data_IF_829177711404
#
_entry.id   IF_829177711404
#
_cell.length_a   1.000
_cell.length_b   1.000
_cell.length_c   1.000
_cell.angle_alpha   90.00
_cell.angle_beta   90.00
_cell.angle_gamma   90.00
#
_symmetry.space_group_name_H-M   'P 1'
#
loop_
_entity.id
_entity.type
_entity.pdbx_description
1 polymer ?
#
# COMPACT_ATOMS: atom_id res chain seq x y z
N UNK A 1 -0.36 -25.88 9.63
CA UNK A 1 -1.85 -26.74 9.71
C UNK A 1 -2.45 -26.48 8.28
N UNK A 2 -3.18 -27.36 7.75
CA UNK A 2 -3.77 -27.30 6.54
C UNK A 2 -5.27 -26.88 6.56
N UNK A 3 -5.67 -26.14 6.05
CA UNK A 3 -7.43 -26.14 6.43
C UNK A 3 -8.19 -26.59 5.34
N UNK A 4 -9.17 -27.17 5.38
CA UNK A 4 -10.12 -27.41 4.30
C UNK A 4 -11.43 -28.24 4.77
N UNK A 5 -12.40 -27.36 3.36
CA UNK A 5 -14.05 -27.39 3.63
C UNK A 5 -14.36 -26.20 4.02
N UNK A 6 -13.44 -24.89 4.14
CA UNK A 6 -14.16 -23.69 4.32
C UNK A 6 -15.47 -23.42 3.19
N UNK A 7 -16.45 -22.98 3.39
CA UNK A 7 -17.31 -22.62 2.47
C UNK A 7 -17.73 -21.16 3.65
N UNK A 8 -18.23 -20.36 2.40
CA UNK A 8 -18.30 -19.44 2.34
C UNK A 8 -17.14 -17.98 2.48
N UNK A 9 -17.60 -17.39 3.43
CA UNK A 9 -16.76 -16.65 4.32
C UNK A 9 -15.96 -16.69 5.97
N UNK A 10 -15.93 -17.94 5.50
CA UNK A 10 -15.29 -18.91 6.98
C UNK A 10 -13.60 -19.36 6.86
N UNK A 11 -13.24 -18.61 5.68
CA UNK A 11 -12.00 -18.48 5.62
C UNK A 11 -11.30 -17.41 6.15
N UNK A 12 -12.34 -16.25 5.55
CA UNK A 12 -11.98 -14.40 6.36
C UNK A 12 -11.96 -14.82 7.69
N UNK A 13 -13.03 -15.49 8.24
CA UNK A 13 -13.00 -15.64 9.77
C UNK A 13 -11.92 -16.37 10.25
N UNK A 14 -11.32 -17.54 9.90
CA UNK A 14 -10.13 -18.03 10.32
C UNK A 14 -8.89 -17.23 10.10
N UNK A 15 -8.73 -16.05 9.32
CA UNK A 15 -7.74 -15.45 8.77
C UNK A 15 -7.98 -14.32 9.94
N UNK A 16 -8.94 -13.51 10.53
CA UNK A 16 -9.17 -12.66 11.56
C UNK A 16 -8.74 -13.38 12.47
N UNK A 17 -9.35 -14.53 13.40
CA UNK A 17 -9.35 -15.08 14.22
C UNK A 17 -7.65 -15.41 14.56
N UNK A 18 -7.14 -16.14 13.41
CA UNK A 18 -5.48 -16.22 13.33
C UNK A 18 -4.63 -14.93 13.79
N UNK A 19 -4.79 -13.69 13.12
CA UNK A 19 -4.23 -12.74 13.22
C UNK A 19 -4.98 -12.02 14.35
N UNK A 20 -5.55 -12.39 15.14
CA UNK A 20 -5.67 -11.48 16.59
C UNK A 20 -5.33 -12.46 17.81
N UNK A 21 -5.18 -13.90 17.89
CA UNK A 21 -4.49 -15.12 17.90
C UNK A 21 -3.12 -14.55 18.12
N UNK A 22 -2.53 -14.22 16.95
CA UNK A 22 -0.73 -13.98 16.60
C UNK A 22 -0.37 -12.90 16.96
N UNK A 23 -1.34 -11.93 17.13
CA UNK A 23 -1.38 -10.04 17.13
C UNK A 23 0.08 -9.87 18.01
N UNK A 24 0.53 -10.94 18.95
CA UNK A 24 1.52 -10.36 19.73
C UNK A 24 2.87 -10.92 19.23
N UNK A 25 2.56 -11.55 18.45
CA UNK A 25 3.87 -12.54 17.84
C UNK A 25 4.79 -12.06 16.82
N UNK A 26 3.56 -11.66 15.82
CA UNK A 26 4.45 -10.80 14.26
C UNK A 26 3.72 -9.41 14.25
N UNK A 27 4.52 -8.91 13.36
CA UNK A 27 4.18 -7.12 12.89
C UNK A 27 3.58 -7.03 12.03
N UNK A 28 3.58 -8.70 11.43
CA UNK A 28 2.25 -8.09 9.76
C UNK A 28 1.83 -9.76 10.23
N UNK A 29 0.56 -9.86 9.20
CA UNK A 29 0.34 -11.48 8.75
C UNK A 29 -0.06 -11.17 7.25
N UNK A 30 0.62 -12.10 6.27
CA UNK A 30 0.88 -12.14 4.82
C UNK A 30 -0.01 -12.94 4.40
N UNK A 31 -0.69 -12.54 4.16
CA UNK A 31 -1.90 -13.95 3.45
C UNK A 31 -1.81 -13.68 1.80
N UNK A 32 -1.03 -14.61 0.46
CA UNK A 32 -1.21 -14.50 -0.53
C UNK A 32 -2.30 -15.16 -1.52
N UNK A 33 -3.19 -14.71 -2.07
CA UNK A 33 -4.64 -14.81 -2.46
C UNK A 33 -4.06 -15.51 -4.07
N UNK A 34 -4.63 -17.02 -4.42
CA UNK A 34 -4.22 -17.14 -5.77
C UNK A 34 -4.70 -15.85 -6.64
N UNK A 35 -5.66 -15.43 -6.19
CA UNK A 35 -6.39 -14.35 -7.64
C UNK A 35 -6.65 -12.75 -7.09
N UNK A 36 -6.93 -11.80 -7.43
CA UNK A 36 -6.82 -10.41 -7.18
C UNK A 36 -8.22 -10.60 -6.20
N UNK A 37 -9.26 -11.12 -7.16
CA UNK A 37 -10.78 -11.39 -6.90
C UNK A 37 -11.50 -11.43 -5.57
N UNK A 38 -9.79 -13.11 -4.65
CA UNK A 38 -10.10 -13.24 -3.58
C UNK A 38 -9.73 -12.45 -2.55
N UNK A 39 -8.45 -11.65 -3.02
CA UNK A 39 -7.74 -10.62 -2.08
C UNK A 39 -8.64 -9.46 -1.85
N UNK A 40 -9.51 -8.93 -2.83
CA UNK A 40 -10.79 -8.00 -2.76
C UNK A 40 -11.31 -8.25 -1.74
N UNK A 41 -12.21 -9.51 -1.87
CA UNK A 41 -13.31 -10.38 -0.65
C UNK A 41 -12.93 -10.43 0.08
N UNK A 42 -11.52 -11.16 0.84
CA UNK A 42 -11.15 -10.62 1.63
C UNK A 42 -10.45 -9.70 2.58
N UNK A 43 -10.06 -8.43 2.19
CA UNK A 43 -10.10 -7.20 2.31
C UNK A 43 -11.68 -6.60 3.01
N UNK A 44 -12.83 -7.19 1.73
CA UNK A 44 -13.90 -6.73 2.78
C UNK A 44 -14.81 -7.46 4.09
N UNK A 45 -14.47 -8.95 4.31
CA UNK A 45 -14.80 -9.62 5.04
C UNK A 45 -14.06 -9.86 6.01
N UNK A 46 -12.93 -9.48 6.22
CA UNK A 46 -12.38 -9.77 7.17
C UNK A 46 -12.85 -8.50 8.20
N UNK A 47 -13.06 -7.12 8.22
CA UNK A 47 -13.59 -6.90 9.04
C UNK A 47 -14.71 -6.93 9.87
N UNK A 48 -15.25 -7.71 9.22
CA UNK A 48 -16.88 -7.94 9.55
C UNK A 48 -16.50 -8.88 10.67
N UNK A 49 -15.70 -9.45 10.56
CA UNK A 49 -14.78 -10.84 11.65
C UNK A 49 -14.24 -10.33 12.97
N UNK A 50 -12.88 -9.05 12.78
CA UNK A 50 -12.62 -8.71 13.32
C UNK A 50 -12.33 -6.91 12.92
N UNK A 51 -13.34 -5.68 13.48
CA UNK A 51 -13.03 -4.70 12.99
C UNK A 51 -11.78 -4.39 13.54
N UNK A 52 -11.26 -4.70 14.63
CA UNK A 52 -9.56 -3.80 15.08
C UNK A 52 -8.85 -4.01 14.39
N UNK A 53 -8.99 -4.48 13.33
CA UNK A 53 -7.94 -5.50 12.43
C UNK A 53 -7.49 -4.38 11.02
N UNK A 54 -6.13 -3.78 11.02
CA UNK A 54 -5.94 -2.96 10.05
C UNK A 54 -5.71 -4.03 8.84
N UNK A 55 -6.80 -4.80 7.92
CA UNK A 55 -6.43 -5.29 6.80
C UNK A 55 -5.90 -4.36 5.39
N UNK A 56 -4.94 -4.52 4.56
CA UNK A 56 -4.61 -3.47 3.16
C UNK A 56 -4.40 -4.31 2.50
N UNK A 57 -4.75 -4.47 1.03
CA UNK A 57 -4.79 -4.84 0.21
C UNK A 57 -2.97 -4.32 -1.05
N UNK A 58 -2.42 -5.06 -1.31
CA UNK A 58 -1.24 -4.22 -1.86
C UNK A 58 -1.63 -4.65 -3.17
N UNK A 59 -1.97 -3.35 -4.20
CA UNK A 59 -2.86 -3.87 -5.10
C UNK A 59 -1.75 -3.73 -6.42
N UNK A 60 -2.08 -4.33 -7.23
CA UNK A 60 -1.17 -5.14 -8.38
C UNK A 60 -1.34 -3.57 -9.89
N UNK A 61 -0.32 -3.49 -10.63
CA UNK A 61 0.08 -2.62 -11.55
C UNK A 61 -1.19 -2.97 -12.36
N UNK A 62 -2.22 -4.06 -12.45
CA UNK A 62 -3.00 -4.10 -13.82
C UNK A 62 -2.34 -3.62 -15.52
N UNK A 63 -1.04 -3.96 -15.31
CA UNK A 63 -0.41 -4.16 -16.79
C UNK A 63 0.21 -5.53 -16.60
N UNK A 64 0.18 -6.57 -17.79
CA UNK A 64 0.94 -7.13 -18.86
C UNK A 64 2.73 -7.21 -18.39
N UNK A 65 2.92 -8.23 -18.50
CA UNK A 65 4.49 -8.20 -18.48
C UNK A 65 5.11 -7.64 -19.59
N UNK A 66 5.95 -7.00 -19.81
CA UNK A 66 6.11 -6.49 -20.89
C UNK A 66 5.56 -5.54 -22.00
N UNK A 67 4.20 -5.04 -20.91
CA UNK A 67 3.43 -3.60 -21.36
C UNK A 67 4.06 -2.40 -22.09
N UNK A 68 3.42 -1.65 -22.82
CA UNK A 68 4.13 -0.38 -23.21
C UNK A 68 3.74 0.93 -22.20
N UNK A 69 2.98 0.58 -21.56
CA UNK A 69 1.90 1.36 -20.50
C UNK A 69 2.37 1.60 -19.43
N UNK A 70 3.00 3.12 -18.81
CA UNK A 70 3.08 3.24 -17.43
C UNK A 70 1.67 2.53 -16.29
N UNK A 71 2.46 2.47 -15.61
CA UNK A 71 0.77 2.33 -14.62
C UNK A 71 0.68 3.16 -14.29
N UNK A 72 -1.16 3.61 -13.81
CA UNK A 72 -1.74 4.35 -13.37
C UNK A 72 -0.82 5.01 -12.23
N UNK A 73 -0.55 6.33 -12.55
CA UNK A 73 0.07 7.09 -10.89
C UNK A 73 -0.73 6.86 -9.79
N UNK A 74 -2.25 6.75 -9.61
CA UNK A 74 -3.21 6.27 -8.49
C UNK A 74 -2.48 5.08 -7.79
N UNK A 75 -2.48 4.17 -8.45
CA UNK A 75 -1.92 2.65 -8.80
C UNK A 75 -0.55 2.87 -8.27
N UNK A 76 0.39 3.33 -8.51
CA UNK A 76 1.68 3.68 -7.70
C UNK A 76 1.43 3.91 -6.35
N UNK A 77 0.83 5.72 -6.34
CA UNK A 77 0.45 6.18 -5.28
C UNK A 77 -0.13 4.95 -3.97
N UNK A 78 -0.98 4.33 -4.37
CA UNK A 78 -2.08 3.74 -3.31
C UNK A 78 -0.38 1.98 -3.24
N UNK A 79 0.04 1.28 -4.28
CA UNK A 79 1.22 0.05 -3.54
C UNK A 79 1.92 1.31 -2.58
N UNK A 80 3.07 2.44 -2.73
CA UNK A 80 3.57 3.13 -2.23
C UNK A 80 3.47 3.59 -0.31
N UNK A 81 1.58 4.14 -0.76
CA UNK A 81 1.41 4.48 0.67
C UNK A 81 0.82 2.96 1.18
N UNK A 82 0.81 1.68 0.63
CA UNK A 82 0.58 0.11 1.73
C UNK A 82 1.61 -0.10 1.96
N UNK A 83 3.19 0.13 1.31
CA UNK A 83 3.87 -0.56 2.08
C UNK A 83 4.44 0.33 2.90
N UNK A 84 4.29 1.58 2.64
CA UNK A 84 4.92 2.53 3.36
C UNK A 84 3.72 2.37 5.14
N UNK A 85 3.12 1.69 4.70
CA UNK A 85 2.16 1.56 6.22
C UNK A 85 2.67 0.04 6.69
N UNK A 86 3.17 -0.67 5.51
CA UNK A 86 3.54 -1.99 6.11
C UNK A 86 4.94 -2.15 6.73
N UNK A 87 5.81 -1.30 6.59
CA UNK A 87 7.26 -0.41 6.69
C UNK A 87 7.00 -0.05 8.42
N UNK A 88 6.28 0.54 8.41
CA UNK A 88 6.10 1.32 9.87
C UNK A 88 5.28 0.16 11.08
N UNK A 89 4.29 -0.95 10.44
CA UNK A 89 3.69 -1.81 11.17
C UNK A 89 2.46 -0.95 11.69
N UNK A 90 2.04 -0.56 10.87
CA UNK A 90 0.57 0.36 10.64
C UNK A 90 -0.59 -0.69 9.66
N UNK A 91 -0.30 -1.90 9.40
CA UNK A 91 -0.92 -2.94 8.82
C UNK A 91 -0.81 -3.90 9.65
N UNK A 92 -1.90 -4.36 10.11
CA UNK A 92 -2.32 -6.17 10.72
C UNK A 92 -1.88 -7.35 10.16
N UNK A 93 -3.14 -7.09 8.89
CA UNK A 93 -2.79 -7.99 7.45
C UNK A 93 -2.57 -7.63 6.49
N UNK A 94 -1.91 -7.80 5.58
CA UNK A 94 -1.50 -7.94 3.96
C UNK A 94 -1.89 -8.69 3.02
N UNK A 95 -3.26 -8.58 1.96
CA UNK A 95 -3.24 -9.19 1.34
C UNK A 95 -2.27 -9.09 -0.02
N UNK A 96 -1.84 -10.45 -0.40
CA UNK A 96 -0.97 -10.23 -1.76
C UNK A 96 -1.98 -11.00 -2.82
N UNK A 97 -2.23 -10.66 -3.45
CA UNK A 97 -2.32 -11.51 -4.89
C UNK A 97 -0.94 -12.82 -5.42
N UNK A 98 -1.17 -13.57 -5.66
CA UNK A 98 -0.14 -14.48 -6.27
C UNK A 98 1.00 -13.73 -7.25
N UNK A 99 0.22 -12.85 -8.55
CA UNK A 99 0.44 -12.25 -9.57
C UNK A 99 1.70 -11.13 -9.40
N UNK A 100 0.80 -10.66 -8.14
CA UNK A 100 1.27 -9.16 -7.42
C UNK A 100 2.97 -9.59 -6.22
N UNK A 101 2.76 -10.89 -5.84
CA UNK A 101 3.70 -11.16 -4.87
C UNK A 101 4.95 -11.81 -5.55
N UNK A 102 4.95 -11.93 -7.15
CA UNK A 102 5.84 -12.42 -7.93
C UNK A 102 7.06 -11.22 -8.35
N UNK A 103 6.19 -9.98 -8.61
CA UNK A 103 6.92 -9.28 -8.63
C UNK A 103 7.97 -8.29 -7.69
N UNK A 104 9.09 -7.85 -8.38
CA UNK A 104 10.15 -7.55 -7.36
C UNK A 104 9.77 -6.45 -7.08
N UNK A 105 9.68 -5.73 -5.53
CA UNK A 105 9.77 -4.64 -4.95
C UNK A 105 10.89 -4.06 -4.73
N UNK A 106 10.80 -2.15 -4.36
CA UNK A 106 12.09 -1.58 -4.79
C UNK A 106 12.49 -1.86 -3.60
N UNK A 107 13.73 -1.69 -3.09
CA UNK A 107 14.44 -1.57 -1.81
C UNK A 107 13.91 -0.82 -0.57
N UNK A 108 13.51 -0.92 0.45
CA UNK A 108 13.21 -0.02 1.63
C UNK A 108 13.69 1.10 1.57
N UNK A 109 14.46 1.71 1.68
CA UNK A 109 15.66 2.60 1.63
C UNK A 109 15.22 3.48 0.87
N UNK A 110 15.16 3.28 -0.38
CA UNK A 110 14.36 4.27 -1.57
C UNK A 110 13.06 4.79 -1.00
N UNK A 111 12.05 3.95 -0.04
CA UNK A 111 10.73 4.79 0.28
C UNK A 111 10.83 5.22 1.20
N UNK A 112 12.30 5.23 2.56
CA UNK A 112 12.43 6.22 3.35
C UNK A 112 12.96 7.09 2.97
N UNK A 113 13.79 7.46 1.97
CA UNK A 113 14.69 8.93 1.17
C UNK A 113 14.21 9.45 0.65
N UNK A 114 12.41 9.09 0.22
CA UNK A 114 11.81 10.40 -0.55
C UNK A 114 10.09 10.37 0.23
N UNK A 115 10.40 9.91 1.48
CA UNK A 115 9.35 10.82 2.70
C UNK A 115 8.73 11.98 2.83
N UNK A 116 7.91 12.69 2.59
CA UNK A 116 8.26 13.85 3.07
C UNK A 116 7.11 14.24 4.36
N UNK A 117 8.09 14.91 5.47
CA UNK A 117 6.75 14.77 6.69
C UNK A 117 6.90 16.60 6.65
N UNK A 118 5.72 17.06 6.83
CA UNK A 118 5.56 18.18 7.01
C UNK A 118 4.75 18.89 8.21
N UNK A 119 5.03 19.85 9.39
CA UNK A 119 4.11 19.92 10.45
C UNK A 119 3.90 21.39 10.11
N UNK A 120 2.49 21.69 11.12
CA UNK A 120 2.40 23.30 10.67
C UNK A 120 3.54 23.79 11.73
N UNK A 121 3.87 25.32 10.90
CA UNK A 121 5.08 25.74 11.74
C UNK A 121 6.38 25.66 11.38
N UNK A 122 6.74 24.83 10.43
CA UNK A 122 8.00 24.25 10.10
C UNK A 122 8.08 25.40 8.83
N UNK A 123 9.49 26.06 8.98
CA UNK A 123 10.07 27.04 8.20
C UNK A 123 10.58 26.54 6.88
N UNK A 124 9.36 26.21 5.33
CA UNK A 124 10.07 25.63 4.68
C UNK A 124 10.67 26.87 3.19
N UNK A 125 11.78 26.06 3.03
CA UNK A 125 12.15 26.93 1.98
C UNK A 125 12.08 26.70 0.81
N UNK A 126 10.82 27.09 0.01
CA UNK A 126 10.25 27.12 -1.06
C UNK A 126 11.25 26.50 -1.90
N UNK A 127 12.51 27.12 -2.51
CA UNK A 127 13.35 26.92 -3.35
C UNK A 127 13.97 25.26 -2.94
N UNK A 128 14.55 25.16 -2.09
CA UNK A 128 14.99 23.70 -1.68
C UNK A 128 13.54 22.53 -1.71
N UNK A 129 12.62 22.97 -1.09
CA UNK A 129 11.29 21.96 -1.44
C UNK A 129 10.96 21.54 -2.82
N UNK A 130 11.10 22.39 -3.77
CA UNK A 130 10.77 22.92 -5.08
C UNK A 130 11.72 21.70 -5.92
N UNK A 131 12.85 21.76 -5.28
CA UNK A 131 14.32 20.94 -5.75
C UNK A 131 14.14 19.46 -5.32
N UNK A 132 14.04 19.42 -3.85
CA UNK A 132 13.67 18.10 -4.11
C UNK A 132 12.33 17.45 -4.48
N UNK A 133 11.13 17.97 -4.57
CA UNK A 133 10.16 17.72 -5.70
C UNK A 133 10.45 17.19 -6.55
N UNK A 134 11.25 17.92 -7.60
CA UNK A 134 11.36 17.71 -8.46
C UNK A 134 12.63 15.58 -8.47
N UNK A 135 13.43 16.29 -7.78
CA UNK A 135 14.26 14.91 -7.43
C UNK A 135 13.68 13.82 -6.90
N UNK A 136 12.32 13.83 -6.23
CA UNK A 136 11.16 12.74 -5.90
C UNK A 136 10.67 12.50 -7.15
N UNK A 137 10.51 12.95 -8.39
CA UNK A 137 10.05 12.54 -9.83
C UNK A 137 8.82 13.31 -9.86
N UNK A 138 8.63 14.20 -9.01
CA UNK A 138 7.26 15.10 -9.35
C UNK A 138 6.79 15.94 -10.01
N UNK A 139 5.97 16.20 -10.93
CA UNK A 139 6.05 17.08 -12.34
C UNK A 139 5.03 18.52 -11.50
N UNK A 140 5.70 19.36 -11.94
CA UNK A 140 5.84 20.53 -11.92
C UNK A 140 4.05 21.52 -12.98
N UNK A 141 3.15 21.60 -12.26
CA UNK A 141 1.87 22.13 -12.80
C UNK A 141 1.43 23.52 -12.20
N UNK A 142 0.46 23.54 -13.28
CA UNK A 142 -0.39 25.21 -13.03
C UNK A 142 -1.47 25.07 -12.25
N UNK A 143 -1.75 24.07 -11.87
CA UNK A 143 -3.06 23.32 -10.69
C UNK A 143 -3.17 21.74 -10.82
N UNK A 144 -2.84 21.07 -9.70
CA UNK A 144 -2.52 19.77 -9.17
C UNK A 144 -3.48 19.22 -9.34
N UNK A 145 -3.60 17.97 -10.36
CA UNK A 145 -5.00 17.21 -10.70
C UNK A 145 -4.99 15.71 -10.50
N UNK A 146 -3.43 15.03 -10.34
CA UNK A 146 -3.09 13.48 -10.41
C UNK A 146 -1.92 13.82 -9.58
N UNK A 147 -2.11 12.58 -8.20
CA UNK A 147 -0.76 11.97 -7.41
C UNK A 147 0.33 12.39 -8.43
N UNK A 148 1.55 12.88 -7.97
CA UNK A 148 2.82 12.67 -8.75
C UNK A 148 3.21 14.30 -8.99
N UNK A 149 1.86 15.54 -9.25
CA UNK A 149 2.11 17.03 -9.55
C UNK A 149 1.98 17.72 -7.92
N UNK A 150 2.48 19.16 -9.15
CA UNK A 150 2.63 19.91 -7.75
C UNK A 150 2.64 21.13 -8.10
N UNK A 151 2.42 22.03 -7.30
CA UNK A 151 2.14 23.65 -7.85
C UNK A 151 2.47 24.63 -6.84
N UNK A 152 2.97 25.57 -7.20
CA UNK A 152 4.01 26.34 -6.09
C UNK A 152 2.73 27.62 -6.19
N UNK A 153 1.99 28.59 -5.99
CA UNK A 153 1.58 29.46 -5.84
C UNK A 153 1.95 30.53 -4.86
N UNK A 154 2.23 31.57 -4.90
CA UNK A 154 3.24 32.66 -4.20
C UNK A 154 2.67 32.49 -2.69
N UNK A 155 3.65 32.71 -1.71
CA UNK A 155 3.42 32.31 -0.36
C UNK A 155 3.23 33.97 0.09
#
# INVERSE_FOLDING_TARGET
>A
FTFSGLVGSSDAALIAQTALRYRDNFSVMVIFCAQAQEAQRLLEEIPAFAPQLKASLLPDWELLPYDHFSPHQDLVSKRLATLYELLNGRCDIVLVPATTALQRLGPPNFLSGHTFFFRQGDKLNESALKFQLQQAGYDPVSAVMRPGEYSIRGG
#
